data_IF_142072194914
#
_entry.id   IF_142072194914
#
_cell.length_a   1.000
_cell.length_b   1.000
_cell.length_c   1.000
_cell.angle_alpha   90.00
_cell.angle_beta   90.00
_cell.angle_gamma   90.00
#
_symmetry.space_group_name_H-M   'P 1'
#
loop_
_entity.id
_entity.type
_entity.pdbx_description
1 polymer ?
#
# COMPACT_ATOMS: atom_id res chain seq x y z
N UNK A 1 -15.63 19.18 -4.99
CA UNK A 1 -16.50 18.51 -3.78
C UNK A 1 -16.33 17.08 -3.92
N UNK A 2 -17.13 16.23 -4.64
CA UNK A 2 -16.99 14.71 -4.98
C UNK A 2 -15.84 13.57 -4.21
N UNK A 3 -14.87 14.45 -4.93
CA UNK A 3 -13.67 13.80 -4.51
C UNK A 3 -13.41 13.75 -2.57
N UNK A 4 -13.50 14.89 -2.74
CA UNK A 4 -13.14 15.58 -1.03
C UNK A 4 -14.01 14.64 -0.02
N UNK A 5 -15.38 14.53 0.04
CA UNK A 5 -16.27 13.55 0.16
C UNK A 5 -16.15 11.86 0.15
N UNK A 6 -14.86 11.31 -0.55
CA UNK A 6 -14.95 10.40 -0.44
C UNK A 6 -13.99 9.85 0.26
N UNK A 7 -12.84 10.47 0.04
CA UNK A 7 -11.52 10.58 1.27
C UNK A 7 -11.69 10.92 2.58
N UNK A 8 -13.08 11.91 2.75
CA UNK A 8 -13.47 11.82 4.55
C UNK A 8 -14.01 10.89 4.81
N UNK A 9 -15.03 10.16 4.04
CA UNK A 9 -15.92 9.15 4.24
C UNK A 9 -14.59 7.77 4.60
N UNK A 10 -13.83 7.72 3.39
CA UNK A 10 -12.66 6.95 3.87
C UNK A 10 -11.97 6.95 5.27
N UNK A 11 -11.62 8.35 5.50
CA UNK A 11 -10.88 8.65 6.75
C UNK A 11 -11.98 8.41 8.34
N UNK A 12 -13.10 8.58 7.77
CA UNK A 12 -14.43 8.39 8.77
C UNK A 12 -14.56 7.01 8.67
N UNK A 13 -14.39 5.87 8.14
CA UNK A 13 -14.37 4.31 7.86
C UNK A 13 -13.42 4.05 8.67
N UNK A 14 -12.05 4.27 8.36
CA UNK A 14 -10.41 3.98 9.19
C UNK A 14 -11.07 4.16 10.15
N UNK A 15 -11.14 5.38 10.82
CA UNK A 15 -11.52 5.89 12.49
C UNK A 15 -12.32 4.48 13.49
N UNK A 16 -13.23 4.90 12.78
CA UNK A 16 -14.73 3.76 12.86
C UNK A 16 -14.21 2.27 13.48
N UNK A 17 -13.52 1.73 12.84
CA UNK A 17 -12.38 0.27 12.57
C UNK A 17 -11.86 0.70 13.83
N UNK A 18 -10.93 1.74 13.65
CA UNK A 18 -9.70 1.37 14.89
C UNK A 18 -10.59 1.87 16.12
N UNK A 19 -11.71 2.51 16.31
CA UNK A 19 -12.05 2.85 17.57
C UNK A 19 -13.30 1.87 18.20
N UNK A 20 -13.96 0.82 17.29
CA UNK A 20 -14.10 -1.06 17.48
C UNK A 20 -13.23 -1.93 17.94
N UNK A 21 -11.92 -1.30 17.61
CA UNK A 21 -11.40 -2.35 17.86
C UNK A 21 -10.35 -2.03 19.51
N UNK A 22 -10.17 -0.78 19.57
CA UNK A 22 -10.03 -0.39 20.68
C UNK A 22 -10.28 -1.16 22.06
N UNK A 23 -11.72 -1.19 22.33
CA UNK A 23 -12.18 -2.13 23.46
C UNK A 23 -11.36 -3.70 23.43
N UNK A 24 -11.51 -4.17 22.22
CA UNK A 24 -11.09 -5.48 22.09
C UNK A 24 -9.35 -5.81 22.58
N UNK A 25 -8.95 -4.50 22.25
CA UNK A 25 -7.41 -4.53 22.44
C UNK A 25 -7.16 -4.56 23.98
N UNK A 26 -7.97 -4.28 24.99
CA UNK A 26 -7.60 -4.30 26.02
C UNK A 26 -8.25 -5.31 27.05
N UNK A 27 -9.12 -6.37 26.03
CA UNK A 27 -9.37 -7.66 26.68
C UNK A 27 -8.61 -9.19 26.24
N UNK A 28 -7.90 -8.89 25.32
CA UNK A 28 -6.70 -9.37 24.69
C UNK A 28 -5.45 -9.68 25.23
N UNK A 29 -4.67 -10.57 25.02
CA UNK A 29 -3.32 -10.81 25.39
C UNK A 29 -2.67 -9.92 24.42
N UNK A 30 -1.46 -9.39 24.62
CA UNK A 30 -0.36 -8.77 24.30
C UNK A 30 0.22 -8.86 22.85
N UNK A 31 0.43 -10.20 22.78
CA UNK A 31 0.69 -10.89 21.47
C UNK A 31 -0.46 -11.30 20.48
N UNK A 32 -1.71 -12.00 20.98
CA UNK A 32 -2.73 -11.67 19.85
C UNK A 32 -2.99 -10.19 19.38
N UNK A 33 -2.79 -9.19 20.54
CA UNK A 33 -3.50 -8.12 19.67
C UNK A 33 -2.49 -7.28 18.70
N UNK A 34 -1.32 -7.96 19.04
CA UNK A 34 -0.02 -7.87 17.54
C UNK A 34 0.04 -8.10 16.42
N UNK A 35 -0.39 -9.87 16.51
CA UNK A 35 -1.08 -10.21 15.37
C UNK A 35 -2.18 -9.87 14.66
N UNK A 36 -3.02 -9.48 15.00
CA UNK A 36 -4.53 -8.88 14.87
C UNK A 36 -3.99 -7.58 13.88
N UNK A 37 -3.43 -6.67 14.38
CA UNK A 37 -2.76 -5.47 14.11
C UNK A 37 -2.36 -5.85 12.72
N UNK A 38 -1.04 -6.62 12.55
CA UNK A 38 -0.61 -7.12 11.36
C UNK A 38 -1.32 -7.42 10.46
N UNK A 39 -2.20 -8.38 10.71
CA UNK A 39 -3.26 -8.91 10.01
C UNK A 39 -4.10 -8.15 9.31
N UNK A 40 -4.75 -7.45 10.43
CA UNK A 40 -5.48 -5.70 9.29
C UNK A 40 -4.61 -4.99 8.86
N UNK A 41 -2.91 -4.67 8.93
CA UNK A 41 -2.46 -3.95 7.94
C UNK A 41 -2.20 -4.92 6.47
N UNK A 42 -1.92 -5.96 6.37
CA UNK A 42 -1.67 -7.25 5.71
C UNK A 42 -2.95 -7.35 4.84
N UNK A 43 -4.08 -7.14 4.94
CA UNK A 43 -5.55 -7.30 4.60
C UNK A 43 -5.55 -5.59 3.81
N UNK A 44 -5.57 -4.84 4.79
CA UNK A 44 -5.21 -3.22 3.82
C UNK A 44 -4.69 -3.69 2.71
N UNK A 45 -2.97 -3.95 2.95
CA UNK A 45 -2.26 -3.50 1.89
C UNK A 45 -2.70 -4.55 0.87
N UNK A 46 -3.21 -5.72 0.83
CA UNK A 46 -4.07 -6.92 -0.20
C UNK A 46 -5.19 -5.77 -0.71
N UNK A 47 -5.80 -5.45 -0.04
CA UNK A 47 -7.41 -4.61 -0.93
C UNK A 47 -6.66 -3.56 -1.54
N UNK A 48 -5.45 -2.54 -1.13
CA UNK A 48 -5.22 -1.93 -1.85
C UNK A 48 -4.30 -1.82 -3.03
N UNK A 49 -3.56 -2.77 -3.39
CA UNK A 49 -3.39 -3.65 -4.22
C UNK A 49 -3.60 -4.25 -5.40
N UNK A 50 -5.02 -4.70 -4.85
CA UNK A 50 -5.67 -5.48 -6.17
C UNK A 50 -6.66 -4.13 -6.73
N UNK A 51 -6.75 -2.68 -6.26
CA UNK A 51 -7.51 -1.46 -6.44
C UNK A 51 -6.69 -0.73 -7.36
N UNK A 52 -5.11 -0.82 -7.02
CA UNK A 52 -4.35 -0.12 -7.27
C UNK A 52 -4.11 -0.30 -8.68
N UNK A 53 -3.76 -1.27 -9.80
CA UNK A 53 -4.08 -1.12 -11.02
C UNK A 53 -5.33 -0.47 -11.68
N UNK A 54 -6.00 -0.79 -11.15
CA UNK A 54 -7.55 -0.40 -11.55
C UNK A 54 -8.13 0.85 -11.98
N UNK A 55 -6.56 2.29 -10.76
CA UNK A 55 -7.08 3.74 -10.32
C UNK A 55 -6.52 4.10 -12.31
N UNK A 56 -7.19 4.79 -12.45
CA UNK A 56 -7.34 5.59 -14.00
C UNK A 56 -5.78 6.64 -13.62
N UNK A 57 -5.32 7.31 -14.59
CA UNK A 57 -4.48 8.41 -14.27
C UNK A 57 -4.83 9.76 -14.03
N UNK A 58 -4.41 9.94 -12.65
CA UNK A 58 -5.10 10.96 -12.23
C UNK A 58 -4.11 11.35 -11.27
N UNK A 59 -4.52 13.18 -11.12
CA UNK A 59 -3.73 13.86 -10.22
C UNK A 59 -4.01 14.08 -8.44
N UNK A 60 -5.03 13.07 -8.23
CA UNK A 60 -5.53 12.44 -6.89
C UNK A 60 -5.37 11.84 -5.68
N UNK A 61 -5.07 10.17 -6.50
CA UNK A 61 -5.07 9.43 -6.46
C UNK A 61 -4.04 8.30 -6.39
N UNK A 62 -3.29 7.57 -6.05
CA UNK A 62 -2.35 6.58 -6.10
C UNK A 62 -0.70 6.81 -5.87
N UNK A 63 0.47 5.80 -6.51
CA UNK A 63 1.34 5.82 -5.98
C UNK A 63 1.95 7.41 -6.54
N UNK A 64 1.98 8.23 -6.46
CA UNK A 64 2.39 10.23 -7.08
C UNK A 64 3.75 10.40 -7.09
N UNK A 65 4.69 9.49 -7.49
CA UNK A 65 6.02 9.63 -7.75
C UNK A 65 6.31 11.31 -8.92
N UNK A 66 7.55 11.66 -8.93
CA UNK A 66 7.83 12.73 -9.85
C UNK A 66 7.55 11.99 -11.20
N UNK A 67 8.15 10.91 -11.51
CA UNK A 67 8.19 10.22 -12.89
C UNK A 67 6.15 9.58 -13.27
N UNK A 68 5.98 8.91 -12.10
CA UNK A 68 4.96 8.65 -12.64
C UNK A 68 3.64 9.37 -12.96
N UNK A 69 3.64 10.57 -12.27
CA UNK A 69 2.98 11.67 -12.78
C UNK A 69 2.99 12.05 -13.95
N UNK A 70 4.38 12.09 -14.71
CA UNK A 70 4.42 12.72 -15.66
C UNK A 70 3.94 12.11 -16.85
N UNK A 71 3.93 10.58 -16.90
CA UNK A 71 4.08 10.20 -18.02
C UNK A 71 2.83 8.52 -17.87
N UNK A 72 1.83 8.60 -18.27
CA UNK A 72 0.58 7.77 -18.19
C UNK A 72 1.08 6.16 -18.19
N UNK A 73 1.75 5.80 -18.89
CA UNK A 73 2.32 4.75 -19.21
C UNK A 73 2.97 3.55 -17.76
N UNK A 74 4.03 4.76 -17.40
CA UNK A 74 4.61 4.66 -16.01
C UNK A 74 4.05 4.56 -14.95
N UNK A 75 2.84 4.96 -14.73
CA UNK A 75 1.50 5.32 -14.22
C UNK A 75 1.02 4.06 -13.70
N UNK A 76 0.74 3.76 -15.12
CA UNK A 76 0.08 1.90 -15.16
C UNK A 76 0.64 1.03 -14.67
N UNK A 77 2.51 0.47 -15.12
CA UNK A 77 3.39 0.06 -14.73
C UNK A 77 3.86 0.31 -13.44
N UNK A 78 4.08 0.90 -12.64
CA UNK A 78 3.79 1.46 -11.45
C UNK A 78 2.46 0.97 -10.17
N UNK A 79 1.03 1.37 -10.80
CA UNK A 79 0.11 0.38 -10.03
C UNK A 79 0.12 -0.97 -10.25
N UNK A 80 0.40 -1.68 -11.58
CA UNK A 80 0.28 -2.82 -11.74
C UNK A 80 1.58 -3.78 -11.23
N UNK A 81 2.56 -3.18 -10.95
CA UNK A 81 3.83 -3.65 -9.92
C UNK A 81 3.21 -3.26 -8.25
N UNK A 82 2.76 -2.85 -8.22
CA UNK A 82 1.66 -2.35 -6.68
C UNK A 82 1.39 -3.30 -6.60
N UNK A 83 0.40 -3.65 -6.87
CA UNK A 83 -0.53 -4.69 -7.10
C UNK A 83 0.23 -6.23 -7.01
N UNK A 84 1.12 -6.25 -8.19
CA UNK A 84 1.28 -7.69 -7.80
C UNK A 84 2.28 -8.45 -6.46
N UNK A 85 3.07 -7.47 -5.95
CA UNK A 85 3.72 -6.86 -4.63
C UNK A 85 2.93 -7.42 -3.76
N UNK A 86 1.72 -6.54 -3.57
CA UNK A 86 0.69 -6.52 -2.39
C UNK A 86 0.58 -8.03 -2.01
N UNK A 87 0.28 -8.67 -2.85
CA UNK A 87 -0.60 -10.09 -2.39
C UNK A 87 1.33 -11.15 -1.36
N UNK A 88 2.07 -11.04 -1.61
CA UNK A 88 3.07 -11.97 -1.57
C UNK A 88 3.84 -10.56 0.06
N UNK A 89 3.88 -9.79 -0.27
CA UNK A 89 3.91 -8.79 0.86
C UNK A 89 3.04 -8.97 2.18
N UNK A 90 1.72 -8.75 1.61
CA UNK A 90 0.26 -8.91 2.97
C UNK A 90 1.00 -10.69 3.79
N UNK A 91 1.56 -11.81 2.73
CA UNK A 91 1.19 -12.95 2.98
C UNK A 91 2.35 -13.09 4.10
N UNK A 92 3.69 -12.62 3.32
CA UNK A 92 4.61 -12.62 4.32
C UNK A 92 4.67 -11.91 5.74
N UNK A 93 4.41 -10.82 5.64
CA UNK A 93 3.64 -9.82 7.07
C UNK A 93 3.24 -10.56 7.91
N UNK A 94 1.71 -11.31 7.90
CA UNK A 94 1.18 -11.96 8.44
C UNK A 94 2.03 -13.32 9.05
N UNK A 95 3.27 -13.66 8.12
CA UNK A 95 3.25 -15.22 8.30
C UNK A 95 5.03 -14.42 9.70
N UNK A 96 5.39 -14.22 9.17
CA UNK A 96 6.59 -13.27 9.87
C UNK A 96 5.67 -12.62 11.33
N UNK A 97 5.04 -12.28 11.70
CA UNK A 97 4.36 -11.65 12.55
C UNK A 97 4.13 -12.96 13.86
N UNK A 98 4.33 -14.41 14.07
CA UNK A 98 3.87 -15.05 14.81
C UNK A 98 5.69 -15.41 15.07
N UNK A 99 6.90 -15.17 14.35
CA UNK A 99 8.33 -15.06 14.72
C UNK A 99 8.78 -13.79 15.11
N UNK A 100 8.45 -12.59 14.98
CA UNK A 100 9.30 -11.13 15.05
C UNK A 100 8.26 -10.06 15.36
N UNK A 101 9.45 -9.09 15.95
CA UNK A 101 8.51 -8.11 16.51
C UNK A 101 7.51 -7.38 15.06
N UNK A 102 6.41 -7.02 15.84
CA UNK A 102 5.68 -6.06 14.92
C UNK A 102 5.78 -4.98 14.53
N UNK A 103 6.74 -3.94 15.12
CA UNK A 103 7.05 -2.85 14.34
C UNK A 103 8.02 -2.65 13.38
N UNK A 104 9.10 -3.92 13.61
CA UNK A 104 10.10 -4.18 12.24
C UNK A 104 9.08 -4.67 10.96
N UNK A 105 7.82 -5.27 11.34
CA UNK A 105 7.69 -5.96 9.86
C UNK A 105 6.13 -4.91 9.82
N UNK A 106 5.94 -4.29 10.39
CA UNK A 106 5.03 -3.44 9.94
C UNK A 106 5.77 -2.22 8.94
N UNK A 107 6.86 -1.69 9.12
CA UNK A 107 7.70 -0.68 8.68
C UNK A 107 8.72 -1.32 7.49
N UNK A 108 8.83 -2.52 7.20
CA UNK A 108 10.05 -3.02 6.81
C UNK A 108 8.88 -3.32 5.84
N UNK A 109 7.53 -3.66 6.25
CA UNK A 109 6.59 -4.36 5.10
C UNK A 109 6.60 -3.28 4.09
N UNK A 110 6.00 -1.84 4.59
CA UNK A 110 5.08 -1.04 4.14
C UNK A 110 6.44 -0.17 3.29
N UNK A 111 7.48 -0.47 3.61
CA UNK A 111 8.54 0.35 2.80
C UNK A 111 9.19 -0.77 1.55
N UNK A 112 9.13 -1.66 1.60
CA UNK A 112 9.49 -2.95 0.81
C UNK A 112 8.01 -2.54 -0.51
N UNK A 113 6.99 -2.13 0.26
CA UNK A 113 5.41 -2.41 -0.64
C UNK A 113 5.74 -1.02 -1.66
N UNK A 114 5.99 0.18 -1.15
CA UNK A 114 6.17 1.60 -2.11
C UNK A 114 7.42 1.49 -2.71
N UNK A 115 8.66 1.00 -2.19
CA UNK A 115 10.22 1.19 -2.97
C UNK A 115 9.81 0.49 -4.25
N UNK A 116 9.96 -0.81 -4.03
CA UNK A 116 9.62 -1.81 -5.16
C UNK A 116 8.94 -1.38 -7.12
N UNK A 117 7.52 -0.86 -6.41
CA UNK A 117 7.06 -0.36 -7.02
C UNK A 117 7.61 1.01 -8.19
N UNK A 118 8.18 1.92 -6.62
CA UNK A 118 8.88 2.92 -7.20
C UNK A 118 10.32 2.94 -7.77
N UNK A 119 10.92 2.38 -7.65
CA UNK A 119 12.56 2.30 -8.49
C UNK A 119 12.10 1.21 -9.11
N UNK A 120 11.34 0.16 -9.89
CA UNK A 120 10.69 -0.23 -11.14
C UNK A 120 10.38 0.85 -12.08
N UNK A 121 9.25 1.46 -11.60
CA UNK A 121 8.59 2.67 -12.57
C UNK A 121 9.92 3.69 -12.76
N UNK A 122 10.76 3.70 -12.03
CA UNK A 122 11.60 4.83 -12.21
C UNK A 122 12.62 4.32 -12.99
N UNK A 123 13.25 3.31 -13.33
CA UNK A 123 14.06 2.20 -14.67
C UNK A 123 13.24 2.20 -16.05
N UNK A 124 11.53 1.89 -15.79
CA UNK A 124 11.29 1.81 -16.87
C UNK A 124 10.46 3.72 -17.64
N UNK A 125 10.63 4.17 -16.74
CA UNK A 125 10.67 5.96 -16.82
C UNK A 125 12.11 6.35 -17.52
N UNK A 126 12.97 6.18 -17.32
CA UNK A 126 14.39 6.31 -17.75
C UNK A 126 14.66 5.55 -18.76
N UNK A 127 14.28 4.32 -19.37
CA UNK A 127 14.69 3.65 -20.59
C UNK A 127 13.33 4.33 -21.63
N UNK A 128 12.56 4.74 -21.12
CA UNK A 128 11.34 4.94 -22.16
C UNK A 128 12.14 6.13 -22.96
N UNK A 129 12.56 7.28 -22.03
CA UNK A 129 12.63 8.30 -22.42
C UNK A 129 14.41 8.75 -23.04
N UNK A 130 15.06 7.51 -22.66
CA UNK A 130 16.49 7.26 -23.21
C UNK A 130 16.31 6.90 -24.87
N UNK A 131 15.22 6.11 -25.23
CA UNK A 131 15.28 5.71 -26.75
C UNK A 131 14.46 6.76 -27.12
N UNK A 132 13.72 7.86 -26.82
CA UNK A 132 13.13 8.59 -27.69
C UNK A 132 14.24 9.87 -28.37
N UNK A 133 15.05 9.77 -27.38
CA UNK A 133 16.48 10.66 -27.61
C UNK A 133 17.61 10.11 -28.04
N UNK A 134 17.04 8.62 -29.02
CA UNK A 134 18.53 8.44 -29.92
C UNK A 134 17.35 7.94 -31.51
#
# INVERSE_FOLDING_TARGET
MRTLNRLTIFIIIIGCIFSILSPIKSSLNSKTNEILVVGLCSIFIMFFGNIAPKIPFNRYMGLRLPWTIRDESTWKIAHRILGYVSFPIGIGMFALSFFFNIEVIVITGILIWIIIPGIYSLFFYYKKFKRVNM
#
